data_IF_569030507745
#
_entry.id   IF_569030507745
#
_cell.length_a   1.000
_cell.length_b   1.000
_cell.length_c   1.000
_cell.angle_alpha   90.00
_cell.angle_beta   90.00
_cell.angle_gamma   90.00
#
_symmetry.space_group_name_H-M   'P 1'
#
loop_
_entity.id
_entity.type
_entity.pdbx_description
1 polymer ?
#
# COMPACT_ATOMS: atom_id res chain seq x y z
N UNK A 1 1.08 36.39 -11.06
CA UNK A 1 0.47 36.69 -9.68
C UNK A 1 0.32 34.90 -9.26
N UNK A 2 1.15 34.63 -8.41
CA UNK A 2 1.01 33.15 -8.53
C UNK A 2 0.21 32.58 -7.63
N UNK A 3 -1.30 32.00 -8.02
CA UNK A 3 -2.02 31.50 -8.07
C UNK A 3 -1.57 30.17 -6.63
N UNK A 4 -1.43 30.60 -5.53
CA UNK A 4 -1.58 29.65 -4.48
C UNK A 4 -2.64 29.25 -3.98
N UNK A 5 -2.71 28.29 -4.88
CA UNK A 5 -4.11 27.11 -5.57
C UNK A 5 -3.42 26.74 -3.66
N UNK A 6 -4.44 26.48 -3.15
CA UNK A 6 -4.97 26.02 -1.51
C UNK A 6 -3.80 24.65 -1.44
N UNK A 7 -2.90 24.83 -0.68
CA UNK A 7 -2.17 23.64 -0.83
C UNK A 7 -2.84 22.59 -0.54
N UNK A 8 -4.06 22.24 0.25
CA UNK A 8 -4.91 21.50 0.59
C UNK A 8 -4.97 20.37 -0.40
N UNK A 9 -5.79 21.67 -1.29
CA UNK A 9 -6.34 21.00 -2.78
C UNK A 9 -4.95 20.61 -3.66
N UNK A 10 -3.48 21.11 -3.58
CA UNK A 10 -2.70 20.40 -4.85
C UNK A 10 -2.32 19.33 -4.04
N UNK A 11 -2.22 19.10 -2.60
CA UNK A 11 -1.75 17.71 -2.12
C UNK A 11 -2.29 16.73 -2.09
N UNK A 12 -3.76 17.12 -1.73
CA UNK A 12 -4.73 16.00 -2.13
C UNK A 12 -4.83 15.26 -3.59
N UNK A 13 -5.14 16.36 -4.44
CA UNK A 13 -5.03 16.49 -5.84
C UNK A 13 -3.84 15.16 -6.78
N UNK A 14 -2.44 15.88 -6.20
CA UNK A 14 -1.47 14.52 -6.28
C UNK A 14 -1.29 13.43 -6.18
N UNK A 15 -2.06 13.04 -4.75
CA UNK A 15 -2.37 11.93 -4.73
C UNK A 15 -3.63 11.23 -5.28
N UNK A 16 -4.42 11.80 -5.34
CA UNK A 16 -5.80 10.79 -5.71
C UNK A 16 -5.80 11.14 -7.79
N UNK A 17 -4.90 11.72 -8.39
CA UNK A 17 -4.63 12.07 -9.67
C UNK A 17 -3.88 10.53 -9.66
N UNK A 18 -2.55 10.40 -8.86
CA UNK A 18 -1.84 9.22 -9.48
C UNK A 18 -2.79 7.38 -9.16
N UNK A 19 -3.65 8.15 -7.67
CA UNK A 19 -4.09 6.97 -7.62
C UNK A 19 -5.28 6.58 -8.90
N UNK A 20 -6.34 7.85 -9.23
CA UNK A 20 -7.24 7.34 -10.29
C UNK A 20 -6.55 6.52 -12.07
N UNK A 21 -5.06 7.09 -12.43
CA UNK A 21 -4.35 6.44 -13.16
C UNK A 21 -4.10 5.27 -12.66
N UNK A 22 -3.92 4.54 -11.24
CA UNK A 22 -3.17 3.13 -11.12
C UNK A 22 -4.22 2.28 -11.49
N UNK A 23 -4.34 1.64 -12.38
CA UNK A 23 -5.40 0.25 -12.40
C UNK A 23 -4.82 -0.60 -11.92
N UNK A 24 -5.50 -2.12 -12.58
CA UNK A 24 -5.24 -3.82 -11.96
C UNK A 24 -3.42 -3.52 -12.35
N UNK A 25 -2.82 -3.34 -12.67
CA UNK A 25 -1.57 -3.24 -13.51
C UNK A 25 -0.33 -2.57 -12.02
N UNK A 26 -1.32 -1.71 -11.66
CA UNK A 26 -0.09 -0.64 -11.05
C UNK A 26 0.70 -1.76 -9.92
N UNK A 27 -0.18 -2.92 -9.08
CA UNK A 27 0.25 -3.88 -8.29
C UNK A 27 1.62 -4.92 -8.67
N UNK A 28 1.76 -4.58 -10.03
CA UNK A 28 2.69 -5.57 -10.81
C UNK A 28 3.76 -4.76 -11.11
N UNK A 29 3.64 -3.04 -11.01
CA UNK A 29 4.91 -2.15 -10.85
C UNK A 29 5.69 -1.96 -9.61
N UNK A 30 5.17 -1.95 -8.59
CA UNK A 30 5.24 -1.31 -7.55
C UNK A 30 5.88 -2.57 -6.57
N UNK A 31 4.96 -3.08 -6.64
CA UNK A 31 4.92 -4.97 -5.39
C UNK A 31 5.03 -5.96 -6.15
N UNK A 32 6.18 -6.00 -7.67
CA UNK A 32 5.91 -6.96 -8.02
C UNK A 32 6.22 -8.50 -7.33
N UNK A 33 6.17 -9.64 -7.77
CA UNK A 33 6.64 -10.95 -7.47
C UNK A 33 8.28 -10.91 -7.03
N UNK A 34 8.97 -10.42 -7.58
CA UNK A 34 10.45 -10.37 -7.41
C UNK A 34 10.48 -9.82 -6.46
N UNK A 35 10.14 -8.84 -5.93
CA UNK A 35 10.48 -7.77 -4.70
C UNK A 35 9.99 -8.74 -3.48
N UNK A 36 9.45 -10.18 -3.51
CA UNK A 36 9.45 -11.46 -2.53
C UNK A 36 9.49 -12.34 -2.56
N UNK A 37 10.82 -12.18 -3.70
CA UNK A 37 11.37 -13.79 -3.90
C UNK A 37 12.73 -13.69 -3.22
N UNK A 38 12.69 -13.30 -2.35
CA UNK A 38 14.26 -13.16 -1.62
C UNK A 38 13.94 -13.84 0.08
N UNK A 39 14.93 -14.31 0.62
CA UNK A 39 14.99 -14.60 1.52
C UNK A 39 13.76 -13.94 2.95
N UNK A 40 13.31 -14.92 4.12
CA UNK A 40 11.98 -14.40 4.76
C UNK A 40 13.01 -13.31 5.59
N UNK A 41 13.78 -13.34 5.87
CA UNK A 41 15.07 -12.15 6.75
C UNK A 41 15.32 -10.93 6.16
N UNK A 42 15.26 -11.00 4.46
CA UNK A 42 15.76 -10.36 4.06
C UNK A 42 15.04 -8.37 4.17
N UNK A 43 15.55 -6.99 4.15
CA UNK A 43 14.85 -5.99 4.27
C UNK A 43 13.73 -6.09 3.23
N UNK A 44 12.37 -5.70 3.57
CA UNK A 44 11.81 -5.04 2.49
C UNK A 44 12.09 -3.94 1.88
N UNK A 45 11.94 -4.07 0.37
CA UNK A 45 12.62 -2.27 -0.32
C UNK A 45 10.96 -1.44 0.17
N UNK A 46 11.99 0.02 0.55
CA UNK A 46 10.48 1.11 0.67
C UNK A 46 9.61 0.87 0.38
N UNK A 47 9.90 0.76 -0.95
CA UNK A 47 8.65 1.10 -2.36
C UNK A 47 7.64 0.40 -2.14
N UNK A 48 8.15 -0.92 -1.92
CA UNK A 48 7.03 -2.46 -1.73
C UNK A 48 6.14 -1.98 -0.43
N UNK A 49 6.81 -1.64 0.56
CA UNK A 49 6.40 -1.05 1.68
C UNK A 49 5.26 -0.45 1.89
N UNK A 50 5.36 0.82 1.26
CA UNK A 50 4.46 2.39 0.89
C UNK A 50 3.63 1.59 -0.21
N UNK A 51 3.66 0.75 -1.31
CA UNK A 51 2.77 0.27 -1.81
C UNK A 51 1.78 -0.80 -0.94
N UNK A 52 1.98 -1.76 -0.06
CA UNK A 52 1.57 -2.29 0.76
C UNK A 52 1.19 -1.72 1.86
N UNK A 53 1.31 -0.64 2.58
CA UNK A 53 0.39 0.56 3.52
C UNK A 53 -0.54 0.81 2.69
N UNK A 54 -0.40 1.51 2.18
CA UNK A 54 -1.31 2.08 0.95
C UNK A 54 -2.69 1.36 0.53
N UNK A 55 -2.28 -0.25 -0.19
CA UNK A 55 -3.08 -1.26 0.04
C UNK A 55 -4.12 -0.99 1.32
N UNK A 56 -3.38 -1.86 2.47
CA UNK A 56 -3.74 -2.04 3.66
C UNK A 56 -4.85 -1.01 4.06
N UNK A 57 -4.62 0.63 3.63
CA UNK A 57 -4.96 1.95 4.10
C UNK A 57 -6.54 2.38 3.37
N UNK A 58 -6.14 1.53 2.31
CA UNK A 58 -7.44 1.20 1.00
C UNK A 58 -8.67 0.33 2.14
N UNK A 59 -7.71 -0.84 2.30
CA UNK A 59 -8.87 -1.73 2.65
C UNK A 59 -9.67 -1.25 4.31
N UNK A 60 -8.95 -0.68 5.03
CA UNK A 60 -9.63 -0.65 6.27
C UNK A 60 -10.69 0.84 5.61
N UNK A 61 -9.67 1.86 5.32
CA UNK A 61 -10.97 2.38 4.66
C UNK A 61 -12.29 2.24 3.82
N UNK A 62 -11.86 1.82 3.02
CA UNK A 62 -13.47 1.17 2.31
C UNK A 62 -14.06 0.25 2.69
N UNK A 63 -13.73 -1.12 3.34
CA UNK A 63 -14.35 -2.38 3.94
C UNK A 63 -13.96 -2.40 5.44
N UNK A 64 -14.09 -1.00 5.98
CA UNK A 64 -13.85 -1.24 7.52
C UNK A 64 -13.24 -2.06 7.99
N UNK A 65 -12.21 -2.72 7.85
CA UNK A 65 -11.05 -3.13 8.71
C UNK A 65 -10.90 -2.70 9.90
N UNK A 66 -9.91 -3.60 10.50
CA UNK A 66 -9.61 -2.82 12.03
C UNK A 66 -8.47 -2.17 11.55
N UNK A 67 -8.71 -1.00 12.63
CA UNK A 67 -7.31 0.07 12.11
C UNK A 67 -6.12 -0.24 12.44
N UNK A 68 -5.95 -1.68 13.50
CA UNK A 68 -4.66 -1.75 13.83
C UNK A 68 -3.86 -2.98 12.45
N UNK A 69 -4.55 -2.86 11.19
CA UNK A 69 -4.19 -3.65 10.54
C UNK A 69 -3.05 -2.48 9.62
N UNK A 70 -3.76 -1.51 10.00
CA UNK A 70 -2.58 -0.65 9.57
C UNK A 70 -0.98 -0.06 9.99
N UNK A 71 -1.24 -0.36 11.70
CA UNK A 71 -0.22 -0.12 12.28
C UNK A 71 0.31 -1.83 11.84
N UNK A 72 -0.20 -2.74 11.78
CA UNK A 72 0.93 -4.30 11.49
C UNK A 72 1.58 -3.88 10.11
N UNK A 73 0.86 -3.21 9.00
CA UNK A 73 1.71 -2.64 8.03
C UNK A 73 2.65 -1.56 8.24
N UNK A 74 2.35 -0.71 9.11
CA UNK A 74 3.28 0.20 9.16
C UNK A 74 4.88 -0.73 9.91
N UNK A 75 4.67 -1.54 11.03
CA UNK A 75 5.62 -2.35 11.64
C UNK A 75 6.31 -3.49 10.65
N UNK A 76 6.06 -3.70 9.13
CA UNK A 76 6.66 -4.59 8.36
C UNK A 76 8.29 -4.23 8.16
N UNK A 77 9.08 -5.02 8.41
CA UNK A 77 10.50 -4.63 8.15
C UNK A 77 11.11 -5.80 6.88
N UNK A 78 10.79 -6.61 7.18
CA UNK A 78 11.41 -7.68 5.96
C UNK A 78 10.45 -8.71 4.95
N UNK A 79 11.07 -9.16 4.36
CA UNK A 79 9.92 -10.10 3.33
C UNK A 79 9.30 -11.09 4.03
N UNK A 80 9.45 -11.60 5.12
CA UNK A 80 8.92 -12.93 5.81
C UNK A 80 7.46 -11.90 6.27
N UNK A 81 7.45 -10.52 7.27
CA UNK A 81 7.23 -9.65 7.66
C UNK A 81 6.04 -9.78 6.50
N UNK A 82 6.19 -8.96 5.47
CA UNK A 82 5.29 -9.15 4.35
C UNK A 82 4.32 -10.15 4.02
N UNK A 83 4.98 -10.98 3.86
CA UNK A 83 4.51 -12.14 3.64
C UNK A 83 3.22 -12.72 4.56
N UNK A 84 3.78 -12.86 6.08
CA UNK A 84 2.87 -13.22 6.84
C UNK A 84 1.77 -12.22 6.99
N UNK A 85 2.00 -10.71 6.83
CA UNK A 85 0.74 -10.25 7.01
C UNK A 85 -0.37 -10.29 5.81
N UNK A 86 0.35 -10.52 4.46
CA UNK A 86 -0.74 -10.39 3.14
C UNK A 86 -1.25 -12.11 3.39
N UNK A 87 -0.62 -13.09 3.94
CA UNK A 87 -1.49 -14.19 4.03
C UNK A 87 -2.76 -14.22 4.57
N UNK A 88 -2.71 -13.53 5.73
CA UNK A 88 -3.30 -13.60 6.56
C UNK A 88 -4.45 -12.60 6.31
N UNK A 89 -4.60 -11.36 5.61
CA UNK A 89 -5.04 -10.36 5.46
C UNK A 89 -5.66 -10.56 3.68
N UNK A 90 -5.46 -11.65 3.27
CA UNK A 90 -5.46 -11.82 1.71
C UNK A 90 -6.89 -12.43 1.59
N UNK A 91 -6.94 -13.74 2.86
CA UNK A 91 -8.33 -14.22 3.16
C UNK A 91 -9.86 -13.39 3.22
N UNK A 92 -9.49 -11.83 3.77
CA UNK A 92 -10.22 -10.82 3.82
C UNK A 92 -10.65 -10.34 3.03
N UNK A 93 -10.39 -10.20 1.45
CA UNK A 93 -9.90 -9.28 0.29
C UNK A 93 -11.76 -9.54 0.11
N UNK A 94 -12.31 -8.52 -0.30
CA UNK A 94 -13.43 -8.79 -0.82
C UNK A 94 -13.22 -9.33 -2.75
N UNK A 95 -14.03 -10.36 -2.67
CA UNK A 95 -13.82 -10.75 -4.25
C UNK A 95 -14.97 -9.76 -4.96
N UNK A 96 -14.17 -9.38 -6.40
CA UNK A 96 -15.03 -8.77 -7.69
C UNK A 96 -16.67 -9.64 -7.60
#
# INVERSE_FOLDING_TARGET
MEIKLDRGIKDEGFVSHALEIADRGCGRWIANQSAFNHPARHPLEPMVKAAIVTAVAIYVQKFRWPEEELASALAIVTVGDAQVLIDRLFLSVPKP
#
